data_IF_201524366388
#
_entry.id   IF_201524366388
#
_cell.length_a   1.000
_cell.length_b   1.000
_cell.length_c   1.000
_cell.angle_alpha   90.00
_cell.angle_beta   90.00
_cell.angle_gamma   90.00
#
_symmetry.space_group_name_H-M   'P 1'
#
loop_
_entity.id
_entity.type
_entity.pdbx_description
1 polymer ?
#
# COMPACT_ATOMS: atom_id res chain seq x y z
N UNK A 1 -12.83 16.02 -20.99
CA UNK A 1 -11.50 15.50 -20.60
C UNK A 1 -11.21 13.86 -20.72
N UNK A 2 -10.10 13.94 -21.88
CA UNK A 2 -9.76 12.76 -22.16
C UNK A 2 -8.75 11.67 -21.25
N UNK A 3 -9.22 10.53 -20.74
CA UNK A 3 -8.77 9.97 -19.94
C UNK A 3 -7.99 8.37 -21.12
N UNK A 4 -6.61 8.03 -20.43
CA UNK A 4 -5.92 7.05 -20.93
C UNK A 4 -5.50 6.35 -19.68
N UNK A 5 -5.75 5.04 -19.93
CA UNK A 5 -4.75 3.97 -18.94
C UNK A 5 -3.47 3.71 -19.48
N UNK A 6 -2.51 3.32 -18.81
CA UNK A 6 -1.42 3.06 -19.12
C UNK A 6 -0.55 2.08 -18.25
N UNK A 7 -0.04 1.19 -18.64
CA UNK A 7 0.67 0.03 -17.63
C UNK A 7 2.08 -0.59 -18.29
N UNK A 8 2.76 -1.41 -17.59
CA UNK A 8 3.85 -1.87 -18.26
C UNK A 8 3.76 -3.94 -17.93
N UNK A 9 4.16 -4.29 -18.79
CA UNK A 9 3.58 -5.95 -18.87
C UNK A 9 4.85 -6.63 -19.17
N UNK A 10 4.82 -7.80 -18.19
CA UNK A 10 5.86 -9.45 -18.51
C UNK A 10 5.23 -10.46 -18.26
N UNK A 11 4.90 -11.66 -19.03
CA UNK A 11 4.44 -12.93 -18.30
C UNK A 11 3.12 -12.80 -17.65
N UNK A 12 1.84 -11.63 -18.40
CA UNK A 12 0.65 -11.54 -17.62
C UNK A 12 -0.24 -12.21 -18.62
N UNK A 13 -0.24 -13.38 -19.36
CA UNK A 13 -1.47 -13.74 -20.00
C UNK A 13 -2.85 -13.58 -19.15
N UNK A 14 -2.88 -14.34 -18.07
CA UNK A 14 -3.82 -15.07 -16.83
C UNK A 14 -4.20 -13.85 -16.11
N UNK A 15 -4.01 -12.81 -16.48
CA UNK A 15 -4.04 -11.42 -15.69
C UNK A 15 -5.40 -10.14 -17.22
N UNK A 16 -4.91 -10.87 -18.08
CA UNK A 16 -5.15 -9.89 -20.02
C UNK A 16 -6.55 -9.63 -19.54
N UNK A 17 -7.51 -10.62 -19.71
CA UNK A 17 -8.83 -10.71 -19.76
C UNK A 17 -9.50 -9.91 -18.71
N UNK A 18 -9.29 -10.00 -17.18
CA UNK A 18 -9.99 -9.17 -16.34
C UNK A 18 -9.37 -8.29 -16.23
N UNK A 19 -7.71 -7.58 -16.58
CA UNK A 19 -7.58 -6.14 -16.64
C UNK A 19 -8.49 -5.24 -17.56
N UNK A 20 -8.52 -6.05 -18.91
CA UNK A 20 -9.11 -4.93 -20.00
C UNK A 20 -10.12 -5.11 -19.52
N UNK A 21 -11.30 -5.79 -19.47
CA UNK A 21 -12.48 -5.61 -18.86
C UNK A 21 -12.62 -4.74 -17.89
N UNK A 22 -12.10 -4.56 -16.94
CA UNK A 22 -11.80 -3.20 -15.68
C UNK A 22 -11.60 -1.95 -16.28
N UNK A 23 -11.25 -1.92 -17.78
CA UNK A 23 -10.59 -0.82 -18.40
C UNK A 23 -11.89 -0.87 -19.49
N UNK A 24 -12.66 -1.15 -19.71
CA UNK A 24 -13.75 -1.24 -20.42
C UNK A 24 -13.99 0.46 -21.26
N UNK A 25 -14.12 0.75 -22.44
CA UNK A 25 -14.17 2.42 -22.51
C UNK A 25 -13.51 3.43 -22.25
N UNK A 26 -12.17 2.90 -21.60
CA UNK A 26 -10.51 4.02 -21.92
C UNK A 26 -9.67 3.51 -22.89
N UNK A 27 -9.15 3.97 -23.73
CA UNK A 27 -7.84 3.61 -24.74
C UNK A 27 -7.03 2.85 -23.20
N UNK A 28 -6.24 1.95 -23.54
CA UNK A 28 -5.18 1.38 -22.48
C UNK A 28 -3.89 1.39 -23.89
N UNK A 29 -2.67 1.93 -23.06
CA UNK A 29 -1.08 1.96 -23.49
C UNK A 29 -0.55 1.18 -22.74
N UNK A 30 -0.06 0.00 -23.49
CA UNK A 30 0.95 -0.87 -22.61
C UNK A 30 2.45 -1.15 -23.28
N UNK A 31 3.53 -0.79 -22.14
CA UNK A 31 4.63 -1.46 -22.51
C UNK A 31 5.29 -2.75 -21.80
N UNK A 32 5.03 -3.39 -23.03
CA UNK A 32 5.88 -4.90 -23.16
C UNK A 32 6.95 -5.05 -22.29
N UNK A 33 7.60 -5.50 -21.77
CA UNK A 33 8.57 -5.20 -21.37
C UNK A 33 9.65 -6.97 -21.66
N UNK A 34 8.90 -7.80 -22.39
CA UNK A 34 9.51 -8.79 -22.78
C UNK A 34 8.54 -9.90 -22.45
N UNK A 35 7.88 -10.13 -22.43
CA UNK A 35 6.73 -11.24 -22.68
C UNK A 35 7.42 -12.67 -23.60
N UNK A 36 7.14 -13.50 -22.97
CA UNK A 36 7.40 -15.00 -23.16
C UNK A 36 6.12 -16.06 -24.14
N UNK A 37 4.97 -15.40 -22.93
CA UNK A 37 3.45 -16.08 -23.30
C UNK A 37 3.03 -15.38 -24.47
N UNK A 38 1.41 -15.17 -24.13
CA UNK A 38 0.55 -14.92 -24.95
C UNK A 38 0.33 -13.26 -24.37
N UNK A 39 0.86 -12.69 -23.35
CA UNK A 39 0.41 -11.49 -23.05
C UNK A 39 -0.07 -10.47 -24.25
N UNK A 40 1.17 -10.30 -25.17
CA UNK A 40 0.88 -9.42 -26.12
C UNK A 40 -0.14 -9.55 -27.59
N UNK A 41 -0.44 -10.81 -27.68
CA UNK A 41 -1.27 -11.02 -28.45
C UNK A 41 -2.61 -10.75 -27.73
N UNK A 42 -3.25 -11.51 -26.49
CA UNK A 42 -4.62 -10.99 -25.85
C UNK A 42 -4.46 -9.49 -25.76
N UNK A 43 -3.53 -8.82 -25.36
CA UNK A 43 -3.28 -7.34 -25.09
C UNK A 43 -4.29 -7.23 -26.45
N UNK A 44 -3.77 -6.93 -28.09
CA UNK A 44 -3.68 -6.59 -28.95
C UNK A 44 -5.04 -6.94 -29.45
N UNK A 45 -5.62 -8.51 -29.04
CA UNK A 45 -6.68 -9.08 -29.82
C UNK A 45 -7.59 -7.83 -28.86
N UNK A 46 -7.71 -7.87 -27.65
CA UNK A 46 -8.41 -7.09 -26.73
C UNK A 46 -8.82 -5.50 -27.01
N UNK A 47 -7.87 -4.85 -28.33
CA UNK A 47 -7.44 -3.94 -27.99
C UNK A 47 -7.09 -2.57 -27.65
N UNK A 48 -6.29 -3.07 -26.79
CA UNK A 48 -4.68 -2.09 -26.33
C UNK A 48 -3.70 -1.72 -26.85
N UNK A 49 -3.31 -0.84 -27.21
CA UNK A 49 -1.85 -0.06 -27.97
C UNK A 49 -0.41 -0.62 -26.95
N UNK A 50 0.07 -1.79 -27.48
CA UNK A 50 0.86 -2.34 -26.95
C UNK A 50 2.31 -2.22 -28.13
N UNK A 51 3.45 -1.54 -27.21
CA UNK A 51 4.67 -1.96 -27.61
C UNK A 51 5.45 -2.14 -26.67
N UNK A 52 6.72 -3.02 -27.11
CA UNK A 52 7.53 -3.80 -26.90
C UNK A 52 8.88 -3.38 -27.22
N UNK A 53 9.23 -3.36 -25.70
CA UNK A 53 10.36 -2.70 -25.48
C UNK A 53 11.59 -3.38 -24.07
N UNK A 54 12.36 -3.78 -24.18
CA UNK A 54 13.28 -4.75 -23.01
C UNK A 54 13.83 -3.35 -22.41
N UNK A 55 13.78 -3.26 -21.23
CA UNK A 55 14.71 -2.19 -20.16
C UNK A 55 15.66 -2.76 -19.53
N UNK A 56 16.82 -2.10 -19.86
CA UNK A 56 18.53 -2.68 -19.55
C UNK A 56 19.15 -1.81 -19.28
N UNK A 57 19.82 -1.60 -18.13
CA UNK A 57 19.48 -2.62 -16.84
C UNK A 57 17.41 -2.47 -16.48
N UNK A 58 17.19 -2.89 -15.58
CA UNK A 58 15.96 -3.01 -15.26
C UNK A 58 15.65 -1.95 -13.97
N UNK A 59 14.93 -0.64 -14.45
CA UNK A 59 14.28 0.01 -13.27
C UNK A 59 12.94 -0.01 -13.95
N UNK A 60 11.97 0.26 -12.65
CA UNK A 60 10.54 0.28 -12.64
C UNK A 60 9.81 1.97 -13.24
N UNK A 61 10.80 3.18 -12.78
CA UNK A 61 10.25 4.49 -13.58
C UNK A 61 10.88 4.62 -14.61
N UNK A 62 11.94 3.90 -15.35
CA UNK A 62 11.92 3.93 -16.67
C UNK A 62 11.17 3.07 -17.35
N UNK A 63 10.19 2.03 -17.04
CA UNK A 63 9.72 1.51 -17.55
C UNK A 63 8.07 2.04 -17.53
N UNK A 64 7.50 2.87 -16.53
CA UNK A 64 6.52 3.58 -16.26
C UNK A 64 7.15 4.81 -17.45
N UNK A 65 8.09 5.87 -17.35
CA UNK A 65 8.04 6.75 -18.20
C UNK A 65 7.66 6.37 -19.52
N UNK A 66 9.16 5.57 -20.15
CA UNK A 66 8.42 4.39 -21.52
C UNK A 66 6.91 4.38 -22.09
N UNK A 67 6.08 3.77 -20.85
CA UNK A 67 4.54 3.37 -20.87
C UNK A 67 3.98 4.92 -21.50
N UNK A 68 4.46 5.56 -19.94
CA UNK A 68 3.58 6.93 -19.88
C UNK A 68 3.99 7.95 -21.34
N UNK A 69 5.23 7.29 -21.99
CA UNK A 69 5.38 8.30 -23.08
C UNK A 69 4.71 7.75 -24.70
N UNK A 70 3.91 6.71 -24.75
CA UNK A 70 2.81 5.89 -25.50
C UNK A 70 1.57 6.58 -25.70
N UNK A 71 1.20 7.48 -24.57
CA UNK A 71 -0.03 8.21 -24.29
C UNK A 71 -0.35 9.08 -24.75
N UNK A 72 -0.82 9.01 -25.76
CA UNK A 72 -1.26 10.91 -26.96
C UNK A 72 -1.28 11.92 -26.15
N UNK A 73 -0.26 12.49 -26.48
CA UNK A 73 -0.23 14.54 -26.08
C UNK A 73 -1.43 15.04 -25.84
N UNK A 74 -3.04 14.89 -26.23
CA UNK A 74 -3.70 15.43 -26.33
C UNK A 74 -4.54 14.82 -25.38
N UNK A 75 -4.44 13.84 -24.36
CA UNK A 75 -4.94 12.98 -23.19
C UNK A 75 -4.64 14.10 -22.31
N UNK A 76 -5.78 14.26 -21.49
CA UNK A 76 -5.72 15.24 -20.18
C UNK A 76 -5.28 14.63 -19.04
N UNK A 77 -6.23 13.46 -18.75
CA UNK A 77 -5.41 12.54 -17.17
C UNK A 77 -4.81 10.84 -17.64
N UNK A 78 -4.22 10.84 -17.17
CA UNK A 78 -3.37 9.26 -16.83
C UNK A 78 -3.40 8.54 -16.12
N UNK A 79 -4.17 7.29 -15.51
CA UNK A 79 -4.46 5.99 -14.66
C UNK A 79 -3.09 5.03 -14.44
N UNK A 80 -2.30 5.00 -13.89
CA UNK A 80 -1.55 3.74 -13.70
C UNK A 80 -2.09 2.95 -13.65
N UNK A 81 -2.44 1.48 -13.32
CA UNK A 81 -3.06 0.65 -13.18
C UNK A 81 -2.05 -1.14 -13.86
N UNK A 82 -1.51 -1.60 -12.49
CA UNK A 82 -1.12 -2.53 -12.76
C UNK A 82 -1.56 -3.79 -13.21
N UNK A 83 -1.27 -4.93 -14.31
CA UNK A 83 -1.96 -6.13 -14.92
C UNK A 83 -2.58 -6.46 -13.94
N UNK A 84 -2.24 -7.08 -12.75
CA UNK A 84 -2.56 -7.57 -11.98
C UNK A 84 -4.05 -7.07 -10.81
N UNK A 85 -4.06 -5.62 -11.20
CA UNK A 85 -5.21 -4.63 -10.29
C UNK A 85 -6.26 -4.45 -11.58
N UNK A 86 -7.52 -4.13 -10.37
CA UNK A 86 -9.25 -4.07 -11.10
C UNK A 86 -9.34 -2.77 -10.97
N UNK A 87 -9.44 -1.86 -11.84
CA UNK A 87 -10.79 -1.14 -11.40
C UNK A 87 -12.32 -1.26 -11.05
N UNK A 88 -12.78 -0.65 -10.38
CA UNK A 88 -14.23 -0.80 -9.90
C UNK A 88 -15.33 -0.43 -10.86
N UNK A 89 -16.66 -0.91 -10.97
CA UNK A 89 -16.99 -0.34 -12.23
C UNK A 89 -18.21 0.96 -11.42
N UNK A 90 -18.03 1.87 -12.88
CA UNK A 90 -17.84 3.00 -12.80
C UNK A 90 -17.18 4.16 -12.68
N UNK A 91 -15.65 3.58 -12.56
CA UNK A 91 -14.64 4.70 -11.88
C UNK A 91 -14.24 5.56 -12.99
N UNK A 92 -14.74 5.24 -14.45
CA UNK A 92 -14.58 6.78 -15.29
C UNK A 92 -15.59 7.71 -14.81
N UNK A 93 -17.02 7.56 -14.29
CA UNK A 93 -17.78 8.58 -14.46
C UNK A 93 -17.31 9.05 -12.59
N UNK A 94 -16.85 8.33 -11.69
CA UNK A 94 -16.39 8.97 -10.71
C UNK A 94 -15.25 9.99 -11.01
N UNK A 95 -14.23 9.64 -11.52
CA UNK A 95 -13.08 9.88 -12.06
C UNK A 95 -13.63 11.64 -12.53
N UNK A 96 -14.57 11.55 -13.76
CA UNK A 96 -15.17 12.44 -14.69
C UNK A 96 -15.66 13.42 -13.25
N UNK A 97 -16.31 13.17 -12.09
CA UNK A 97 -17.24 14.04 -11.23
C UNK A 97 -16.75 14.56 -10.37
N UNK A 98 -14.99 13.98 -10.13
CA UNK A 98 -14.44 14.10 -8.77
C UNK A 98 -12.91 14.80 -9.52
N UNK A 99 -12.80 15.06 -10.68
CA UNK A 99 -11.58 15.69 -11.05
C UNK A 99 -11.07 16.76 -10.94
N UNK A 100 -10.29 17.50 -10.08
CA UNK A 100 -10.37 18.77 -10.02
C UNK A 100 -8.41 19.55 -9.45
N UNK A 101 -7.82 18.32 -9.50
CA UNK A 101 -6.84 19.28 -10.02
C UNK A 101 -5.61 18.17 -10.62
N UNK A 102 -4.21 17.84 -10.36
CA UNK A 102 -3.08 17.27 -11.34
C UNK A 102 -3.15 16.26 -11.33
N UNK A 103 -2.84 15.83 -9.64
CA UNK A 103 -2.41 14.90 -9.20
C UNK A 103 -3.58 14.08 -8.26
N UNK A 104 -3.59 12.74 -8.12
CA UNK A 104 -4.67 12.02 -7.33
C UNK A 104 -4.71 10.76 -6.64
N UNK A 105 -5.12 10.18 -5.77
CA UNK A 105 -5.55 8.79 -5.41
C UNK A 105 -6.59 8.21 -5.92
N UNK A 106 -6.45 6.99 -5.77
CA UNK A 106 -7.47 6.05 -5.20
C UNK A 106 -7.08 5.10 -4.27
N UNK A 107 -7.94 4.53 -4.01
CA UNK A 107 -8.23 3.69 -2.83
C UNK A 107 -7.71 1.88 -3.71
N UNK A 108 -6.62 1.76 -2.97
CA UNK A 108 -5.85 0.49 -3.56
C UNK A 108 -6.47 -0.58 -2.22
N UNK A 109 -6.57 -1.68 -2.50
CA UNK A 109 -6.82 -2.86 -1.82
C UNK A 109 -5.83 -3.81 -2.10
N UNK A 110 -4.82 -4.02 -1.29
CA UNK A 110 -3.89 -4.73 -1.02
C UNK A 110 -3.94 -5.97 -0.96
N UNK A 111 -4.75 -6.66 -0.20
CA UNK A 111 -4.93 -7.91 0.55
C UNK A 111 -6.30 -7.97 0.85
N UNK A 112 -6.86 -9.62 1.17
CA UNK A 112 -7.64 -9.88 1.22
C UNK A 112 -7.91 -11.05 2.24
N UNK A 113 -9.17 -10.96 2.86
CA UNK A 113 -9.22 -11.67 4.22
C UNK A 113 -10.01 -12.99 3.90
N UNK A 114 -10.19 -13.31 2.85
CA UNK A 114 -11.13 -14.28 2.02
C UNK A 114 -10.39 -14.61 1.20
N UNK A 115 -10.13 -16.22 0.05
CA UNK A 115 -10.19 -16.35 -0.76
C UNK A 115 -10.68 -16.11 -2.15
N UNK A 116 -12.15 -15.94 -1.68
CA UNK A 116 -12.90 -15.22 -3.05
C UNK A 116 -12.73 -13.58 -3.79
N UNK A 117 -11.62 -13.45 -2.54
CA UNK A 117 -11.30 -11.69 -3.03
C UNK A 117 -12.52 -10.46 -2.76
N UNK A 118 -13.76 -11.01 -1.58
CA UNK A 118 -14.64 -10.84 -1.28
C UNK A 118 -14.92 -9.37 -0.13
N UNK A 119 -13.32 -10.04 1.03
CA UNK A 119 -13.73 -9.13 2.33
C UNK A 119 -12.16 -8.48 2.15
N UNK A 120 -11.95 -7.00 1.96
CA UNK A 120 -10.97 -6.14 2.12
C UNK A 120 -10.07 -6.73 3.33
N UNK A 121 -8.66 -7.02 3.48
CA UNK A 121 -7.81 -6.83 4.86
C UNK A 121 -7.03 -5.99 4.78
N UNK A 122 -6.22 -5.46 3.75
CA UNK A 122 -5.74 -4.15 3.91
C UNK A 122 -5.65 -3.44 2.98
N UNK A 123 -6.20 -2.21 3.18
CA UNK A 123 -5.97 -1.09 2.04
C UNK A 123 -5.44 0.47 2.28
N UNK A 124 -5.30 1.22 1.25
CA UNK A 124 -4.67 2.07 1.33
C UNK A 124 -4.55 3.30 -0.26
N UNK A 125 -4.52 4.84 0.51
CA UNK A 125 -4.40 5.13 -0.72
C UNK A 125 -3.42 5.16 -1.83
N UNK A 126 -3.35 4.84 -2.89
CA UNK A 126 -2.10 5.28 -4.25
C UNK A 126 -2.29 6.00 -5.04
N UNK A 127 -1.48 7.10 -5.35
CA UNK A 127 -0.94 8.09 -5.68
C UNK A 127 -0.34 7.79 -7.12
N UNK A 128 -1.72 7.31 -8.30
CA UNK A 128 -1.69 6.69 -9.79
C UNK A 128 -2.22 7.39 -10.37
N UNK A 129 -3.13 8.94 -10.08
CA UNK A 129 -3.78 9.23 -11.22
C UNK A 129 -3.06 10.61 -11.23
N UNK A 130 -2.69 10.91 -12.58
CA UNK A 130 -1.89 12.09 -13.04
C UNK A 130 -2.67 13.18 -13.99
N UNK A 131 -2.25 14.32 -14.22
CA UNK A 131 -2.04 15.04 -15.66
C UNK A 131 -1.05 14.56 -16.72
N UNK A 132 -1.28 14.05 -17.72
CA UNK A 132 -0.65 13.65 -18.84
C UNK A 132 1.27 14.23 -19.09
N UNK A 133 1.04 15.91 -18.71
CA UNK A 133 2.57 16.33 -19.22
C UNK A 133 3.11 16.92 -17.85
N UNK A 134 2.78 17.06 -16.73
CA UNK A 134 3.16 17.36 -15.51
C UNK A 134 3.67 16.58 -14.57
N UNK A 135 4.09 15.10 -14.79
CA UNK A 135 4.47 14.02 -13.91
C UNK A 135 5.18 13.07 -14.50
N UNK A 136 6.81 12.73 -13.91
CA UNK A 136 7.12 11.57 -14.05
C UNK A 136 7.68 10.92 -13.02
N UNK A 137 7.81 9.23 -13.33
CA UNK A 137 8.33 8.59 -12.53
C UNK A 137 9.25 8.53 -11.93
N UNK A 138 9.68 8.20 -10.62
CA UNK A 138 11.34 8.04 -10.09
C UNK A 138 11.27 6.49 -9.23
N UNK A 139 12.74 6.67 -9.26
CA UNK A 139 12.84 5.57 -8.06
C UNK A 139 12.70 4.07 -9.10
N UNK A 140 14.44 3.66 -8.70
CA UNK A 140 14.63 2.30 -9.81
C UNK A 140 13.31 1.30 -9.00
N UNK A 141 12.88 1.13 -7.72
CA UNK A 141 12.07 0.11 -7.28
C UNK A 141 11.33 0.83 -6.43
N UNK A 142 10.05 0.49 -6.21
CA UNK A 142 8.71 1.02 -5.69
C UNK A 142 8.66 2.45 -5.83
N UNK A 143 8.10 2.57 -7.43
CA UNK A 143 8.55 3.58 -8.30
C UNK A 143 7.23 4.71 -7.49
N UNK A 144 7.47 6.00 -7.43
CA UNK A 144 6.77 7.08 -7.21
C UNK A 144 6.74 7.78 -8.34
N UNK A 145 5.02 8.39 -8.59
CA UNK A 145 5.07 9.55 -9.33
C UNK A 145 5.26 10.70 -8.61
N UNK A 146 6.35 11.79 -9.53
CA UNK A 146 6.55 13.28 -8.94
C UNK A 146 6.27 14.25 -10.35
N UNK A 147 5.83 15.53 -9.82
CA UNK A 147 5.73 16.64 -10.34
C UNK A 147 7.35 16.90 -10.82
N UNK A 148 6.84 17.54 -12.30
CA UNK A 148 8.20 17.98 -13.15
C UNK A 148 8.39 19.60 -12.22
N UNK A 149 9.54 19.89 -12.56
CA UNK A 149 10.42 21.15 -12.24
C UNK A 149 9.28 22.49 -12.42
N UNK A 150 8.84 23.28 -11.15
CA UNK A 150 8.00 24.26 -11.43
C UNK A 150 6.18 23.89 -11.52
N UNK A 151 6.35 22.71 -11.37
CA UNK A 151 4.82 21.70 -11.65
C UNK A 151 4.23 22.38 -9.78
N UNK A 152 2.92 22.98 -9.97
CA UNK A 152 1.91 22.84 -8.43
C UNK A 152 1.56 21.45 -7.91
N UNK A 153 1.72 21.09 -7.12
CA UNK A 153 0.45 20.17 -7.09
C UNK A 153 -0.80 20.06 -6.52
N UNK A 154 -1.80 19.84 -6.98
CA UNK A 154 -3.28 20.48 -6.98
C UNK A 154 -3.60 18.83 -6.86
N UNK A 155 -3.93 18.54 -5.49
CA UNK A 155 -4.43 17.32 -5.08
C UNK A 155 -6.16 16.77 -5.00
N UNK A 156 -6.21 16.23 -5.96
CA UNK A 156 -7.45 15.37 -5.76
C UNK A 156 -7.94 13.91 -5.19
N UNK A 157 -8.69 13.61 -4.40
CA UNK A 157 -9.28 12.69 -3.93
C UNK A 157 -10.29 11.81 -4.69
N UNK A 158 -10.39 10.67 -4.94
CA UNK A 158 -10.80 10.32 -5.82
C UNK A 158 -11.71 8.89 -4.85
N UNK A 159 -13.07 8.31 -4.90
CA UNK A 159 -13.61 7.10 -4.43
C UNK A 159 -13.57 6.05 -5.60
N UNK A 160 -12.53 6.14 -6.30
CA UNK A 160 -11.77 5.12 -7.29
C UNK A 160 -11.61 3.90 -6.11
N UNK A 161 -12.18 2.60 -6.61
CA UNK A 161 -11.05 1.38 -5.52
C UNK A 161 -11.00 1.07 -6.86
N UNK A 162 -9.22 0.42 -5.98
CA UNK A 162 -8.60 -0.70 -7.42
C UNK A 162 -8.58 -1.60 -6.27
N UNK A 163 -8.40 -2.82 -7.20
CA UNK A 163 -8.80 -4.44 -6.40
C UNK A 163 -7.50 -4.67 -7.36
N UNK A 164 -6.48 -5.31 -6.24
CA UNK A 164 -5.24 -6.07 -6.42
C UNK A 164 -5.66 -7.60 -6.57
N UNK A 165 -5.37 -8.46 -7.07
CA UNK A 165 -5.40 -9.64 -7.31
C UNK A 165 -3.71 -10.41 -7.53
N UNK A 166 -3.52 -10.80 -6.54
CA UNK A 166 -2.04 -11.18 -6.20
C UNK A 166 -2.28 -12.71 -7.74
N UNK A 167 -1.20 -13.07 -8.08
CA UNK A 167 -1.02 -13.89 -9.02
C UNK A 167 0.52 -14.10 -9.39
N UNK A 168 0.89 -14.56 -8.55
CA UNK A 168 2.50 -15.60 -8.34
C UNK A 168 3.18 -14.88 -7.28
N UNK A 169 4.14 -15.78 -6.96
CA UNK A 169 5.03 -15.77 -6.10
C UNK A 169 5.88 -13.97 -5.20
N UNK A 170 5.79 -14.03 -4.44
CA UNK A 170 6.34 -12.73 -3.50
C UNK A 170 7.92 -12.81 -4.63
N UNK A 171 7.69 -11.04 -5.29
CA UNK A 171 9.30 -10.66 -5.76
C UNK A 171 10.11 -10.71 -4.70
N UNK A 172 11.55 -10.74 -4.82
CA UNK A 172 12.60 -10.50 -3.64
C UNK A 172 13.29 -8.72 -4.43
N UNK A 173 12.49 -8.08 -3.35
CA UNK A 173 13.45 -6.65 -3.79
C UNK A 173 15.00 -6.27 -2.93
N UNK A 174 15.04 -7.23 -1.66
CA UNK A 174 15.89 -7.02 -0.83
C UNK A 174 17.08 -6.94 -1.13
N UNK A 175 17.80 -7.41 -2.51
CA UNK A 175 19.48 -7.05 -2.42
C UNK A 175 19.21 -5.60 -3.33
N UNK A 176 18.14 -5.21 -4.45
CA UNK A 176 18.09 -4.01 -5.18
C UNK A 176 17.58 -2.86 -3.96
N UNK A 177 17.18 -2.74 -2.51
CA UNK A 177 16.76 -2.36 -1.89
C UNK A 177 18.13 -1.93 -0.73
N UNK A 178 18.65 -2.72 -0.73
CA UNK A 178 20.65 -2.77 -0.16
C UNK A 178 21.28 -1.70 -0.93
N UNK A 179 21.18 -2.21 -2.33
CA UNK A 179 21.86 -0.76 -2.97
C UNK A 179 21.75 -0.08 -2.71
N UNK A 180 20.33 0.17 -3.08
CA UNK A 180 19.55 1.89 -3.54
C UNK A 180 19.86 2.71 -1.88
N UNK A 181 19.69 1.75 -0.66
CA UNK A 181 20.33 1.85 0.76
C UNK A 181 22.08 2.37 0.94
N UNK A 182 22.58 1.87 -0.07
CA UNK A 182 24.64 1.97 -0.06
C UNK A 182 24.48 3.25 -0.72
N UNK A 183 23.45 3.87 -1.31
CA UNK A 183 23.36 5.24 -2.26
C UNK A 183 23.44 6.31 -1.82
N UNK A 184 22.23 5.72 -0.95
CA UNK A 184 20.95 6.85 -0.33
C UNK A 184 20.75 6.29 0.80
N UNK A 185 21.82 6.63 2.03
CA UNK A 185 20.90 5.87 3.63
C UNK A 185 19.55 6.98 4.36
N UNK A 186 19.41 7.77 3.78
CA UNK A 186 18.37 8.80 4.43
C UNK A 186 17.48 8.15 3.37
N UNK A 187 16.85 7.31 2.10
CA UNK A 187 15.60 6.83 1.48
C UNK A 187 15.11 6.30 2.94
N UNK A 188 14.00 6.81 3.56
CA UNK A 188 12.89 6.44 4.38
C UNK A 188 11.86 5.39 3.65
N UNK A 189 11.27 5.86 2.38
CA UNK A 189 10.96 4.32 1.65
C UNK A 189 11.26 3.30 1.10
N UNK A 190 12.83 3.47 1.16
CA UNK A 190 13.49 2.25 0.92
C UNK A 190 14.31 1.16 2.46
N UNK A 191 13.82 2.17 3.32
CA UNK A 191 14.01 1.29 4.78
C UNK A 191 12.59 0.57 5.25
N UNK A 192 11.87 1.63 4.88
CA UNK A 192 9.53 0.67 5.32
C UNK A 192 10.30 -0.44 4.71
N UNK A 193 10.28 -0.69 3.09
CA UNK A 193 10.05 -1.11 2.35
C UNK A 193 10.91 -2.71 2.90
N UNK A 194 12.25 -2.75 2.81
CA UNK A 194 13.15 -3.57 3.43
C UNK A 194 12.75 -4.11 4.27
N UNK A 195 12.18 -3.25 5.62
CA UNK A 195 11.75 -3.74 6.86
C UNK A 195 10.19 -4.40 6.72
N UNK A 196 9.79 -4.49 5.58
CA UNK A 196 8.40 -4.89 5.65
C UNK A 196 8.51 -6.59 4.92
N UNK A 197 9.74 -6.51 3.60
CA UNK A 197 10.41 -7.61 3.44
C UNK A 197 11.20 -8.29 4.10
N UNK A 198 11.64 -8.07 4.90
CA UNK A 198 12.15 -8.59 6.10
C UNK A 198 11.45 -9.22 7.29
N UNK A 199 10.19 -8.74 7.62
CA UNK A 199 9.11 -8.64 8.35
C UNK A 199 8.13 -10.17 7.67
N UNK A 200 7.97 -9.77 6.66
CA UNK A 200 6.94 -11.11 5.69
C UNK A 200 8.41 -12.85 5.72
N UNK A 201 9.24 -12.34 5.34
CA UNK A 201 10.00 -13.59 5.45
C UNK A 201 10.70 -13.99 6.43
N UNK A 202 10.42 -13.50 7.52
CA UNK A 202 10.25 -14.06 9.04
C UNK A 202 11.54 -13.62 9.52
N UNK A 203 12.78 -12.82 8.83
CA UNK A 203 13.65 -12.21 9.11
C UNK A 203 13.41 -10.78 10.30
N UNK A 204 12.82 -11.58 11.04
CA UNK A 204 12.29 -10.55 12.44
C UNK A 204 13.06 -9.85 13.17
N UNK A 205 14.53 -10.05 12.91
CA UNK A 205 15.88 -8.91 13.51
C UNK A 205 16.18 -8.08 12.71
N UNK A 206 16.42 -8.63 11.42
CA UNK A 206 16.38 -7.89 10.36
C UNK A 206 15.52 -6.55 10.08
N UNK A 207 14.22 -7.00 10.21
CA UNK A 207 13.08 -5.82 9.84
C UNK A 207 12.80 -4.85 11.13
N UNK A 208 13.37 -5.14 12.38
CA UNK A 208 13.39 -4.67 13.66
C UNK A 208 14.06 -3.20 13.21
N UNK A 209 15.48 -3.82 12.85
CA UNK A 209 16.53 -3.17 12.49
C UNK A 209 16.31 -1.95 11.12
N UNK A 210 15.77 -2.51 10.33
CA UNK A 210 15.49 -1.73 9.57
C UNK A 210 14.29 -0.36 9.68
N UNK A 211 13.79 -1.06 10.28
CA UNK A 211 12.29 -0.04 10.60
C UNK A 211 12.73 0.77 11.82
N UNK A 212 13.70 0.49 12.61
CA UNK A 212 14.29 1.56 13.31
C UNK A 212 15.36 2.59 12.61
N UNK A 213 16.10 2.29 11.36
CA UNK A 213 16.18 2.88 10.70
C UNK A 213 15.35 4.42 9.62
N UNK A 214 14.24 3.33 9.43
CA UNK A 214 13.07 4.34 8.85
C UNK A 214 12.93 5.68 10.19
N UNK A 215 12.62 5.03 10.95
CA UNK A 215 12.06 5.93 12.32
C UNK A 215 13.03 7.11 12.61
N UNK A 216 14.03 6.90 12.35
CA UNK A 216 15.47 7.66 12.45
C UNK A 216 15.37 8.49 11.46
N UNK A 217 15.32 8.53 10.19
CA UNK A 217 15.30 8.98 8.94
C UNK A 217 14.33 10.35 8.92
N UNK A 218 12.75 9.41 9.40
CA UNK A 218 11.42 10.21 9.40
C UNK A 218 11.46 11.30 10.63
N UNK A 219 12.59 11.59 12.00
CA UNK A 219 12.49 12.02 13.15
C UNK A 219 12.50 13.05 12.90
N UNK A 220 11.67 14.48 14.12
CA UNK A 220 11.20 15.01 14.01
C UNK A 220 10.39 15.46 12.39
N UNK A 221 9.74 15.49 11.68
CA UNK A 221 8.35 15.51 11.06
C UNK A 221 7.52 15.10 11.38
N UNK A 222 6.91 16.27 11.61
CA UNK A 222 5.34 16.17 12.06
C UNK A 222 3.95 16.17 11.48
N UNK A 223 4.30 16.02 10.03
CA UNK A 223 3.19 15.76 9.10
C UNK A 223 2.17 14.66 9.41
N UNK A 224 1.39 14.95 10.05
CA UNK A 224 -0.21 14.14 10.18
C UNK A 224 0.31 12.20 9.38
N UNK A 225 0.49 12.36 8.04
CA UNK A 225 0.77 11.23 7.56
C UNK A 225 1.94 10.08 8.42
N UNK A 226 2.86 10.98 8.41
CA UNK A 226 4.25 10.51 8.63
C UNK A 226 3.66 10.44 10.60
N UNK A 227 3.20 10.79 11.08
CA UNK A 227 2.84 10.29 12.85
C UNK A 227 2.30 8.90 12.58
N UNK A 228 1.50 8.81 11.65
CA UNK A 228 0.03 7.68 11.43
C UNK A 228 1.41 6.66 11.04
N UNK A 229 2.48 6.48 9.73
CA UNK A 229 3.50 5.66 9.61
C UNK A 229 4.24 5.62 10.78
N UNK A 230 4.49 6.61 11.41
CA UNK A 230 5.76 6.24 12.49
C UNK A 230 4.88 5.21 13.66
N UNK A 231 3.65 5.31 13.66
CA UNK A 231 2.79 4.73 14.54
C UNK A 231 2.59 3.46 13.78
N UNK A 232 2.43 3.03 12.80
CA UNK A 232 2.59 1.74 12.12
C UNK A 232 3.65 0.78 12.32
N UNK A 233 5.19 1.77 12.24
CA UNK A 233 6.21 0.88 12.18
C UNK A 233 6.33 0.83 13.77
N UNK A 234 6.28 1.13 14.50
CA UNK A 234 6.03 0.88 15.82
C UNK A 234 5.79 -0.59 16.06
N UNK A 235 3.90 -0.52 15.74
CA UNK A 235 3.28 -1.97 15.41
C UNK A 235 4.15 -3.14 15.16
N UNK A 236 5.01 -2.87 14.07
CA UNK A 236 5.24 -3.84 13.11
C UNK A 236 6.65 -4.15 13.79
N UNK A 237 7.25 -3.39 14.50
CA UNK A 237 8.64 -3.77 15.48
C UNK A 237 7.93 -4.70 16.39
N UNK A 238 6.75 -4.81 17.15
CA UNK A 238 5.82 -4.66 18.69
C UNK A 238 6.06 -6.39 17.52
N UNK A 239 5.14 -6.39 16.41
CA UNK A 239 4.88 -7.91 16.18
C UNK A 239 6.64 -8.59 15.98
N UNK A 240 7.56 -7.97 15.76
CA UNK A 240 8.69 -8.51 15.17
C UNK A 240 9.24 -9.12 16.44
N UNK A 241 8.71 -8.06 17.32
CA UNK A 241 9.37 -8.60 18.88
C UNK A 241 8.94 -9.83 19.67
N UNK A 242 7.64 -9.78 19.35
CA UNK A 242 6.64 -10.91 19.55
C UNK A 242 7.18 -12.43 19.06
N UNK A 243 7.51 -12.29 17.96
CA UNK A 243 8.04 -13.60 17.32
C UNK A 243 9.39 -13.53 17.93
N UNK A 244 10.23 -12.76 17.96
CA UNK A 244 11.59 -13.26 18.92
C UNK A 244 11.17 -13.44 20.34
N UNK A 245 10.17 -13.80 20.75
CA UNK A 245 10.11 -13.22 22.40
C UNK A 245 10.56 -12.49 23.57
N UNK A 246 10.88 -11.00 22.55
CA UNK A 246 11.39 -10.37 23.26
C UNK A 246 10.23 -9.46 23.72
N UNK A 247 9.73 -9.77 24.89
CA UNK A 247 8.27 -9.23 25.31
C UNK A 247 8.38 -8.12 26.14
N UNK A 248 9.31 -7.68 26.81
CA UNK A 248 9.52 -6.41 27.44
C UNK A 248 9.52 -4.92 26.35
N UNK A 249 10.55 -5.77 25.06
CA UNK A 249 10.58 -4.63 23.98
C UNK A 249 9.36 -4.49 23.60
N UNK A 250 8.67 -5.16 23.58
CA UNK A 250 7.84 -5.51 22.02
C UNK A 250 6.32 -4.06 23.33
N UNK A 251 6.01 -4.73 24.47
CA UNK A 251 5.31 -3.76 25.47
C UNK A 251 6.00 -1.87 25.20
N UNK A 252 6.92 -2.13 25.21
CA UNK A 252 7.76 -0.60 25.12
C UNK A 252 7.49 -0.35 23.62
N UNK A 253 7.65 -0.98 22.54
CA UNK A 253 7.18 -0.75 20.97
C UNK A 253 5.63 0.07 20.87
N UNK A 254 4.95 -0.83 21.53
CA UNK A 254 3.69 -0.81 21.63
C UNK A 254 3.03 0.76 22.29
N UNK A 255 3.54 1.11 22.96
CA UNK A 255 3.45 2.23 23.69
C UNK A 255 3.94 3.68 22.95
N UNK A 256 4.99 2.90 22.66
CA UNK A 256 5.78 4.27 21.63
C UNK A 256 4.73 4.77 20.35
N UNK A 257 4.35 3.46 19.61
CA UNK A 257 3.33 3.32 18.50
C UNK A 257 1.84 4.23 18.91
N UNK A 258 1.44 4.55 20.46
CA UNK A 258 0.32 4.75 20.68
C UNK A 258 0.70 6.29 20.83
N UNK A 259 2.01 6.48 21.34
CA UNK A 259 2.39 7.53 21.87
C UNK A 259 2.94 8.61 20.78
N UNK A 260 3.12 8.08 19.45
CA UNK A 260 3.29 8.17 18.40
C UNK A 260 2.16 9.11 17.73
N UNK A 261 1.02 8.20 17.85
CA UNK A 261 -0.43 8.77 17.25
C UNK A 261 -1.47 7.76 17.30
N UNK A 262 -2.08 8.43 18.64
CA UNK A 262 -2.81 8.10 19.67
C UNK A 262 -3.93 7.39 18.80
N UNK A 263 -4.60 8.51 18.21
CA UNK A 263 -5.63 7.91 17.06
C UNK A 263 -5.52 6.35 16.16
N UNK A 264 -4.06 6.19 16.00
CA UNK A 264 -4.18 4.50 15.30
C UNK A 264 -4.97 3.44 16.03
N UNK A 265 -5.67 3.33 15.79
CA UNK A 265 -6.62 2.25 15.84
C UNK A 265 -5.95 1.19 16.26
N UNK A 266 -4.88 0.55 14.87
CA UNK A 266 -4.73 -0.53 14.70
C UNK A 266 -3.35 -0.68 16.18
N UNK A 267 -2.56 0.18 16.80
CA UNK A 267 -1.90 0.20 17.57
C UNK A 267 -2.74 -0.38 19.18
N UNK A 268 -3.44 0.48 19.34
CA UNK A 268 -4.69 0.18 20.79
C UNK A 268 -5.22 -1.52 20.45
N UNK A 269 -5.95 -1.50 19.16
CA UNK A 269 -6.10 -3.08 18.79
C UNK A 269 -5.11 -4.20 19.34
N UNK A 270 -4.24 -3.60 19.02
CA UNK A 270 -2.79 -4.82 18.64
C UNK A 270 -2.33 -4.97 20.03
N UNK A 271 -1.69 -4.09 20.46
CA UNK A 271 -2.02 -4.31 22.12
C UNK A 271 -2.36 -4.84 23.01
N UNK A 272 -3.83 -4.80 22.69
CA UNK A 272 -5.12 -4.72 23.41
C UNK A 272 -4.72 -6.57 23.28
N UNK A 273 -5.25 -6.65 22.25
CA UNK A 273 -4.70 -8.35 22.14
C UNK A 273 -3.75 -8.85 22.92
N UNK A 274 -2.33 -8.46 23.04
CA UNK A 274 -1.33 -8.92 23.51
C UNK A 274 -1.71 -8.91 24.81
N UNK A 275 -1.96 -7.58 25.34
CA UNK A 275 -2.59 -7.83 26.76
C UNK A 275 -3.08 -8.86 27.26
N UNK A 276 -4.01 -9.44 26.03
CA UNK A 276 -4.59 -10.50 26.99
C UNK A 276 -4.06 -11.62 26.76
N UNK A 277 -3.54 -11.94 25.65
CA UNK A 277 -2.24 -13.46 25.69
C UNK A 277 -1.38 -13.15 27.03
N UNK A 278 -0.97 -12.17 27.61
CA UNK A 278 0.36 -11.99 28.47
C UNK A 278 -0.99 -12.18 30.44
N UNK A 279 -1.92 -12.50 29.73
CA UNK A 279 -3.09 -12.60 31.24
C UNK A 279 -3.52 -11.48 31.67
N UNK A 280 -3.29 -10.34 31.17
CA UNK A 280 -3.65 -8.64 31.53
C UNK A 280 -5.27 -8.27 31.03
N UNK A 281 -6.62 -9.01 31.40
CA UNK A 281 -7.73 -8.46 30.97
C UNK A 281 -8.01 -7.22 31.15
N UNK A 282 -7.79 -6.95 32.51
CA UNK A 282 -7.82 -5.30 32.61
C UNK A 282 -7.53 -4.37 31.51
N UNK A 283 -6.19 -4.33 31.57
CA UNK A 283 -5.54 -3.96 30.11
C UNK A 283 -5.88 -3.88 29.11
N UNK A 284 -5.77 -5.33 28.83
CA UNK A 284 -6.86 -5.35 27.34
C UNK A 284 -8.08 -5.12 27.49
N UNK A 285 -9.08 -4.69 28.57
CA UNK A 285 -10.12 -4.66 28.01
C UNK A 285 -10.14 -3.20 27.76
N UNK A 286 -9.15 -2.47 28.59
CA UNK A 286 -9.47 -0.72 28.48
C UNK A 286 -8.53 -0.35 27.13
N UNK A 287 -7.15 -0.87 26.32
CA UNK A 287 -6.82 -1.20 25.22
C UNK A 287 -8.25 -0.85 23.95
N UNK A 288 -8.65 -2.60 24.46
CA UNK A 288 -9.78 -2.58 23.41
C UNK A 288 -10.65 -1.90 22.94
N UNK A 289 -11.72 -0.92 24.31
CA UNK A 289 -12.61 0.14 24.30
C UNK A 289 -12.03 1.01 23.37
N UNK A 290 -10.77 1.67 23.80
CA UNK A 290 -9.70 2.72 23.36
C UNK A 290 -10.19 2.56 21.75
N UNK A 291 -9.57 1.93 21.18
CA UNK A 291 -9.73 1.56 20.26
C UNK A 291 -11.15 1.38 19.39
N UNK A 292 -11.41 0.31 20.10
CA UNK A 292 -13.25 0.22 19.38
C UNK A 292 -14.42 2.02 19.34
N UNK A 293 -13.42 3.37 20.47
CA UNK A 293 -14.08 4.82 20.61
C UNK A 293 -13.55 5.85 18.96
N UNK A 294 -12.29 5.01 18.71
CA UNK A 294 -12.19 5.65 17.74
C UNK A 294 -12.71 5.35 16.32
N UNK A 295 -13.47 6.34 15.91
CA UNK A 295 -14.53 6.28 14.33
C UNK A 295 -14.20 6.22 13.12
N UNK A 296 -12.85 7.62 13.45
CA UNK A 296 -13.14 7.54 11.70
C UNK A 296 -11.26 7.29 11.09
N UNK A 297 -11.39 6.52 10.01
CA UNK A 297 -10.45 6.08 9.89
C UNK A 297 -9.43 7.19 9.29
N UNK A 298 -7.84 7.15 9.34
CA UNK A 298 -7.10 8.45 8.79
C UNK A 298 -7.45 8.31 7.06
N UNK A 299 -7.44 9.27 6.54
CA UNK A 299 -7.56 8.85 5.00
C UNK A 299 -6.14 8.75 4.27
N UNK A 300 -4.53 9.22 5.02
CA UNK A 300 -3.76 9.33 4.18
C UNK A 300 -2.77 8.10 4.52
N UNK A 301 -3.16 7.14 5.53
CA UNK A 301 -2.66 5.88 6.03
C UNK A 301 -3.20 4.72 5.27
N UNK A 302 -2.08 3.72 5.38
CA UNK A 302 -3.32 2.23 5.65
C UNK A 302 -3.83 1.69 6.55
N UNK A 303 -4.67 1.20 5.92
CA UNK A 303 -5.57 0.21 7.86
C UNK A 303 -5.79 -0.67 7.59
N UNK A 304 -5.83 -1.91 8.50
CA UNK A 304 -6.50 -3.21 8.61
C UNK A 304 -8.05 -3.19 9.06
N UNK A 305 -8.57 -3.92 8.10
CA UNK A 305 -10.15 -4.13 8.05
C UNK A 305 -10.50 -4.41 9.23
N UNK A 306 -10.03 -5.44 9.58
CA UNK A 306 -10.49 -5.81 10.94
C UNK A 306 -10.06 -4.81 12.34
N UNK A 307 -9.29 -4.34 12.77
CA UNK A 307 -8.72 -3.22 13.47
C UNK A 307 -9.83 -2.38 13.49
N UNK A 308 -10.56 -1.84 12.41
CA UNK A 308 -11.55 -0.67 12.13
C UNK A 308 -13.30 -1.79 12.12
N UNK A 309 -12.69 -2.67 12.48
CA UNK A 309 -14.32 -3.65 12.27
C UNK A 309 -14.26 -3.71 13.95
N UNK A 310 -15.31 -4.95 14.35
CA UNK A 310 -15.47 -5.47 15.49
C UNK A 310 -14.50 -5.79 16.49
N UNK A 311 -13.75 -6.49 15.35
CA UNK A 311 -12.31 -7.32 16.41
C UNK A 311 -11.87 -6.18 18.07
N UNK A 312 -11.81 -4.76 17.57
CA UNK A 312 -11.83 -4.06 19.29
C UNK A 312 -13.00 -4.61 20.39
N UNK A 313 -14.15 -4.70 19.44
CA UNK A 313 -15.38 -5.11 20.25
C UNK A 313 -15.46 -6.11 21.04
N UNK A 314 -15.14 -7.52 20.03
CA UNK A 314 -14.78 -8.83 20.37
C UNK A 314 -13.75 -8.80 21.47
N UNK A 315 -12.31 -8.58 21.38
CA UNK A 315 -11.41 -8.40 22.34
C UNK A 315 -11.87 -7.82 23.28
N UNK A 316 -12.77 -6.89 23.73
CA UNK A 316 -13.09 -6.00 24.72
C UNK A 316 -14.27 -6.75 25.54
N UNK A 317 -15.59 -7.64 24.69
CA UNK A 317 -16.43 -8.45 25.49
C UNK A 317 -15.26 -9.64 25.84
N UNK A 318 -14.38 -10.41 25.57
CA UNK A 318 -14.03 -11.45 25.89
C UNK A 318 -13.24 -10.77 27.00
N UNK A 319 -12.51 -9.56 27.30
CA UNK A 319 -11.85 -9.54 28.45
C UNK A 319 -12.39 -9.11 29.37
N UNK A 320 -13.76 -8.72 28.98
CA UNK A 320 -14.10 -8.52 30.41
C UNK A 320 -15.10 -9.46 30.71
N UNK A 321 -15.29 -10.73 30.33
CA UNK A 321 -15.90 -11.44 30.41
C UNK A 321 -14.82 -12.16 31.82
N UNK A 322 -13.56 -12.35 31.41
CA UNK A 322 -12.40 -12.81 31.97
C UNK A 322 -12.64 -11.77 33.62
N UNK A 323 -12.38 -10.38 33.49
CA UNK A 323 -12.40 -9.49 34.67
C UNK A 323 -14.01 -9.85 35.19
N UNK A 324 -14.69 -10.59 35.07
CA UNK A 324 -16.08 -10.88 35.85
C UNK A 324 -16.00 -12.43 36.68
N UNK A 325 -15.41 -12.96 36.08
CA UNK A 325 -15.36 -14.20 36.45
C UNK A 325 -16.09 -15.33 35.53
N UNK A 326 -16.56 -14.84 34.42
CA UNK A 326 -17.54 -15.43 33.59
C UNK A 326 -16.87 -16.51 32.07
N UNK A 327 -15.48 -16.10 32.45
CA UNK A 327 -14.66 -17.01 31.67
C UNK A 327 -14.06 -18.42 31.87
N UNK A 328 -14.75 -19.71 31.79
CA UNK A 328 -14.44 -20.64 32.14
C UNK A 328 -14.23 -21.52 30.57
#
# INVERSE_FOLDING_TARGET
>A
MKTAIYTIAKDEAHNVEGFMKSAEGCPVYVLDTGSTDNTVELLRELGAHVVEKIIDPWRFDTARNEALALVPDDVDVCVSVDMDERLDSGWQDKLKAEWKGNVGNYFYIAEWADEACTIPSVQSPRTRIHSRHDYEWHRRIHEVIRPLEGVEQIWCDTSIVVKHYQSGGQRNYSPALRELLAEDPNDADAWLQLAGECHQKGNFGEAVDAYKQYLKVIDGDEREVLRYRRSHAWVSIAQCLHKLGRNDEMVRAFLSAIAAEPSCREAWTHFSHVALQMGNPHLSYGAAMTAYNIKKPPYHAATEAACWGNLPKEIADHAFGLVMGQGQ
#
